data_IF_231016729407
#
_entry.id   IF_231016729407
#
_cell.length_a   1.000
_cell.length_b   1.000
_cell.length_c   1.000
_cell.angle_alpha   90.00
_cell.angle_beta   90.00
_cell.angle_gamma   90.00
#
_symmetry.space_group_name_H-M   'P 1'
#
loop_
_entity.id
_entity.type
_entity.pdbx_description
1 polymer ?
#
# COMPACT_ATOMS: atom_id res chain seq x y z
N UNK A 1 -9.18 1.72 3.26
CA UNK A 1 -7.53 1.10 2.23
C UNK A 1 -7.57 0.70 0.75
N UNK A 2 -8.08 -0.39 0.48
CA UNK A 2 -8.44 -1.07 -0.65
C UNK A 2 -8.66 -0.04 -1.87
N UNK A 3 -9.22 1.01 -2.07
CA UNK A 3 -9.34 1.85 -3.01
C UNK A 3 -7.97 3.04 -2.91
N UNK A 4 -7.33 2.91 -1.99
CA UNK A 4 -5.83 3.85 -2.34
C UNK A 4 -5.04 2.44 -2.91
N UNK A 5 -4.87 1.93 -2.20
CA UNK A 5 -3.69 0.36 -3.46
C UNK A 5 -4.37 0.88 -4.81
N UNK A 6 -5.86 0.93 -5.12
CA UNK A 6 -6.19 0.54 -6.75
C UNK A 6 -5.55 1.84 -7.54
N UNK A 7 -5.41 3.22 -6.49
CA UNK A 7 -5.04 4.61 -7.27
C UNK A 7 -3.65 4.29 -7.24
N UNK A 8 -3.01 4.28 -6.14
CA UNK A 8 -1.87 4.18 -6.16
C UNK A 8 -1.23 3.14 -7.38
N UNK A 9 -2.15 1.86 -7.70
CA UNK A 9 -1.68 0.89 -9.22
C UNK A 9 -1.62 2.00 -9.99
N UNK A 10 -2.81 2.33 -10.29
CA UNK A 10 -3.45 3.64 -11.42
C UNK A 10 -2.34 4.34 -11.61
N UNK A 11 -1.37 5.35 -10.63
CA UNK A 11 -0.27 5.95 -10.64
C UNK A 11 0.62 5.38 -11.36
N UNK A 12 0.94 4.23 -11.02
CA UNK A 12 1.96 3.57 -10.89
C UNK A 12 1.95 2.69 -12.68
N UNK A 13 0.92 2.64 -12.96
CA UNK A 13 0.88 1.94 -14.69
C UNK A 13 1.03 3.52 -15.56
N UNK A 14 0.48 4.75 -14.56
CA UNK A 14 0.63 5.69 -15.49
C UNK A 14 2.05 6.95 -15.68
N UNK A 15 3.10 5.89 -15.34
CA UNK A 15 4.21 6.13 -14.73
C UNK A 15 4.24 7.62 -14.31
N UNK A 16 3.41 8.06 -13.08
CA UNK A 16 3.29 9.14 -11.80
C UNK A 16 4.41 8.58 -10.73
N UNK A 17 5.42 8.51 -11.29
CA UNK A 17 6.48 7.93 -10.28
C UNK A 17 6.72 8.69 -8.95
N UNK A 18 6.64 10.14 -8.70
CA UNK A 18 6.67 10.89 -7.56
C UNK A 18 5.15 10.97 -6.62
N UNK A 19 4.28 10.75 -7.54
CA UNK A 19 3.19 10.81 -6.41
C UNK A 19 2.71 9.57 -6.07
N UNK A 20 2.79 8.35 -6.82
CA UNK A 20 2.75 7.39 -6.93
C UNK A 20 3.56 6.99 -5.35
N UNK A 21 4.90 7.21 -5.40
CA UNK A 21 5.77 7.33 -4.22
C UNK A 21 5.56 7.27 -3.31
N UNK A 22 4.92 9.00 -3.30
CA UNK A 22 4.32 9.84 -1.77
C UNK A 22 3.04 8.89 -1.58
N UNK A 23 2.02 8.47 -2.99
CA UNK A 23 0.53 7.35 -1.79
C UNK A 23 1.43 6.03 -0.98
N UNK A 24 2.24 5.24 -1.76
CA UNK A 24 2.61 4.29 -1.11
C UNK A 24 3.54 4.57 0.38
N UNK A 25 4.06 5.02 0.50
CA UNK A 25 4.52 5.95 1.93
C UNK A 25 3.49 6.07 2.72
N UNK A 26 2.57 6.77 2.77
CA UNK A 26 1.47 7.24 3.07
C UNK A 26 0.25 6.41 3.50
N UNK A 27 0.06 5.38 2.59
CA UNK A 27 -0.60 3.65 2.51
C UNK A 27 0.17 2.94 3.85
N UNK A 28 1.72 3.11 3.43
CA UNK A 28 2.23 2.08 4.35
C UNK A 28 2.10 2.05 6.24
N UNK A 29 2.41 3.71 6.13
CA UNK A 29 1.99 4.43 7.46
C UNK A 29 0.81 3.84 8.04
N UNK A 30 -0.11 4.19 7.45
CA UNK A 30 -1.92 3.72 7.66
C UNK A 30 -1.83 2.24 7.81
N UNK A 31 -1.54 1.50 7.05
CA UNK A 31 -1.64 0.18 7.23
C UNK A 31 -0.45 -0.26 8.68
N UNK A 32 0.42 0.04 8.57
CA UNK A 32 1.27 -0.09 10.20
C UNK A 32 0.24 0.42 11.30
N UNK A 33 -0.28 1.49 11.28
CA UNK A 33 -1.40 1.67 12.43
C UNK A 33 -2.75 0.67 12.79
N UNK A 34 -2.79 0.20 11.24
CA UNK A 34 -4.06 -0.87 11.22
C UNK A 34 -3.69 -1.73 11.63
N UNK A 35 -2.31 -2.33 11.83
CA UNK A 35 -1.70 -3.73 11.71
C UNK A 35 -1.84 -3.86 13.83
N UNK A 36 -0.93 -2.51 13.84
CA UNK A 36 -0.84 -2.56 15.62
C UNK A 36 -2.16 -2.71 16.74
N UNK A 37 -3.43 -2.41 15.67
CA UNK A 37 -4.54 -2.17 16.07
C UNK A 37 -5.40 -3.07 15.63
N UNK A 38 -4.90 -4.26 14.96
CA UNK A 38 -5.87 -5.58 15.07
C UNK A 38 -6.41 -6.12 15.80
N UNK A 39 -7.02 -6.60 15.88
CA UNK A 39 -8.06 -7.17 16.58
C UNK A 39 -8.75 -8.77 16.88
N UNK A 40 -8.52 -9.22 15.30
CA UNK A 40 -7.99 -10.65 14.63
C UNK A 40 -7.55 -10.88 13.76
N UNK A 41 -6.99 -12.25 14.12
CA UNK A 41 -6.04 -12.64 12.99
C UNK A 41 -6.69 -12.55 11.45
N UNK A 42 -7.39 -12.55 11.32
CA UNK A 42 -8.34 -12.23 9.89
C UNK A 42 -8.25 -11.11 9.29
N UNK A 43 -8.21 -9.59 10.15
CA UNK A 43 -7.57 -8.62 10.01
C UNK A 43 -6.30 -8.11 9.99
N UNK A 44 -5.42 -8.84 10.50
CA UNK A 44 -3.74 -9.33 10.36
C UNK A 44 -3.35 -9.41 9.12
N UNK A 45 -4.04 -10.32 8.73
CA UNK A 45 -3.81 -11.04 7.72
C UNK A 45 -4.23 -10.26 6.17
N UNK A 46 -5.11 -9.52 6.35
CA UNK A 46 -5.76 -8.89 5.27
C UNK A 46 -4.88 -7.85 5.49
N UNK A 47 -4.56 -6.86 6.48
CA UNK A 47 -3.25 -6.04 6.27
C UNK A 47 -2.46 -6.29 5.89
N UNK A 48 -1.29 -7.71 6.41
CA UNK A 48 -0.20 -7.97 5.87
C UNK A 48 -0.66 -8.38 4.28
N UNK A 49 -1.22 -8.80 3.63
CA UNK A 49 -1.63 -9.22 2.35
C UNK A 49 -1.77 -7.66 1.52
N UNK A 50 -2.49 -6.18 1.79
CA UNK A 50 -2.51 -5.39 1.34
C UNK A 50 -0.88 -4.34 1.34
N UNK A 51 -0.30 -4.84 2.25
CA UNK A 51 0.92 -4.15 2.41
C UNK A 51 1.98 -4.25 1.78
N UNK A 52 2.05 -6.22 1.60
CA UNK A 52 2.90 -6.89 0.16
C UNK A 52 2.49 -5.90 -1.09
N UNK A 53 1.27 -5.93 -1.32
CA UNK A 53 0.68 -5.47 -3.11
C UNK A 53 1.25 -4.17 -2.79
N UNK A 54 1.57 -3.31 -1.83
CA UNK A 54 2.20 -1.65 -1.77
C UNK A 54 3.88 -1.87 -1.90
N UNK A 55 4.42 -2.25 -1.22
CA UNK A 55 5.72 -2.82 -1.07
C UNK A 55 5.92 -3.52 -2.77
N UNK A 56 5.10 -4.47 -3.31
CA UNK A 56 5.33 -4.69 -4.80
C UNK A 56 5.24 -3.64 -5.92
N UNK A 57 4.18 -2.92 -5.79
CA UNK A 57 4.06 -1.65 -6.21
C UNK A 57 4.69 -0.49 -6.07
N UNK A 58 5.56 -0.55 -5.04
CA UNK A 58 6.50 0.61 -4.64
C UNK A 58 8.10 -0.02 -4.84
N UNK A 59 8.45 -1.21 -5.52
CA UNK A 59 9.48 -1.57 -5.81
C UNK A 59 9.28 -0.97 -7.70
N UNK A 60 8.26 -1.64 -7.98
CA UNK A 60 7.96 -0.87 -9.84
C UNK A 60 8.53 0.37 -9.94
N UNK A 61 8.40 1.17 -8.66
CA UNK A 61 8.90 2.20 -9.15
C UNK A 61 10.30 2.46 -9.36
N UNK A 62 11.05 1.86 -8.42
CA UNK A 62 12.49 1.98 -8.36
C UNK A 62 13.42 1.21 -9.38
N UNK A 63 12.55 0.79 -10.24
CA UNK A 63 13.15 -0.02 -11.19
C UNK A 63 13.08 0.83 -12.42
#
# INVERSE_FOLDING_TARGET
MEKLIIILKQMVDQGKHVEARRLAEEIQVRLKMMIDCAETDEELVRFAKMQKIVGDLQQQLDA
#
